data_IF_680521198376
#
_entry.id   IF_680521198376
#
_cell.length_a   1.000
_cell.length_b   1.000
_cell.length_c   1.000
_cell.angle_alpha   90.00
_cell.angle_beta   90.00
_cell.angle_gamma   90.00
#
_symmetry.space_group_name_H-M   'P 1'
#
loop_
_entity.id
_entity.type
_entity.pdbx_description
1 polymer ?
#
# COMPACT_ATOMS: atom_id res chain seq x y z
N UNK A 1 43.28 42.94 4.86
CA UNK A 1 43.50 41.98 3.85
C UNK A 1 42.83 41.45 3.92
N UNK A 2 41.29 40.97 4.22
CA UNK A 2 39.79 40.55 3.80
C UNK A 2 39.22 40.75 3.01
N UNK A 3 39.33 42.08 2.45
CA UNK A 3 38.32 42.75 1.03
C UNK A 3 38.75 42.32 0.40
N UNK A 4 40.02 42.04 0.09
CA UNK A 4 40.59 41.65 -1.76
C UNK A 4 40.55 40.60 -1.65
N UNK A 5 39.94 39.62 -0.99
CA UNK A 5 39.66 37.84 -1.29
C UNK A 5 38.53 37.72 -1.77
N UNK A 6 37.02 38.42 -1.25
CA UNK A 6 35.65 38.78 -1.23
C UNK A 6 35.88 39.15 -3.11
N UNK A 7 36.63 40.47 -3.33
CA UNK A 7 36.54 40.96 -4.58
C UNK A 7 37.59 39.93 -5.79
N UNK A 8 38.03 39.01 -5.36
CA UNK A 8 38.75 37.62 -6.43
C UNK A 8 37.69 36.74 -6.21
N UNK A 9 36.88 36.61 -5.54
CA UNK A 9 35.55 35.33 -5.51
C UNK A 9 34.62 35.86 -7.02
N UNK A 10 34.36 37.23 -6.36
CA UNK A 10 33.32 37.65 -7.30
C UNK A 10 33.54 37.76 -8.95
N UNK A 11 34.82 37.94 -9.17
CA UNK A 11 35.31 37.78 -10.14
C UNK A 11 35.46 36.35 -11.08
N UNK A 12 35.54 35.52 -10.34
CA UNK A 12 35.56 33.76 -10.93
C UNK A 12 34.41 33.70 -11.83
N UNK A 13 35.14 33.79 -13.49
CA UNK A 13 34.64 33.71 -14.39
C UNK A 13 34.06 32.26 -14.46
N UNK A 14 32.62 32.41 -14.85
CA UNK A 14 31.57 30.96 -14.41
C UNK A 14 31.81 30.20 -15.47
N UNK A 15 31.71 28.97 -14.70
CA UNK A 15 32.81 27.84 -16.03
C UNK A 15 32.37 27.75 -17.47
N UNK A 16 32.38 27.18 -18.58
CA UNK A 16 32.01 27.27 -19.55
C UNK A 16 30.89 26.70 -19.79
N UNK A 17 30.30 25.89 -18.83
CA UNK A 17 29.16 25.20 -18.40
C UNK A 17 28.04 26.25 -17.97
N UNK A 18 28.44 26.61 -16.78
CA UNK A 18 27.71 28.17 -16.46
C UNK A 18 26.99 28.89 -17.93
N UNK A 19 28.01 29.48 -18.58
CA UNK A 19 28.00 30.51 -19.77
C UNK A 19 27.22 29.60 -20.70
N UNK A 20 26.97 28.23 -21.04
CA UNK A 20 26.06 27.66 -21.80
C UNK A 20 24.60 27.61 -21.45
N UNK A 21 24.25 27.07 -20.06
CA UNK A 21 22.93 27.58 -19.36
C UNK A 21 22.88 28.85 -19.21
N UNK A 22 23.55 30.02 -19.09
CA UNK A 22 22.89 31.53 -19.04
C UNK A 22 21.85 32.03 -20.33
N UNK A 23 22.36 31.01 -21.82
CA UNK A 23 21.43 31.21 -22.50
C UNK A 23 20.60 30.73 -23.07
N UNK A 24 19.80 29.87 -22.74
CA UNK A 24 19.14 28.97 -22.51
C UNK A 24 17.63 29.29 -21.74
N UNK A 25 16.54 29.34 -22.59
CA UNK A 25 15.60 29.93 -21.71
C UNK A 25 15.03 28.54 -20.24
N UNK A 26 14.25 29.12 -19.93
CA UNK A 26 14.14 28.55 -18.27
C UNK A 26 13.22 27.21 -18.86
N UNK A 27 12.67 27.10 -19.87
CA UNK A 27 11.55 25.85 -20.15
C UNK A 27 12.93 25.29 -20.44
N UNK A 28 13.98 25.14 -21.63
CA UNK A 28 15.01 24.47 -22.40
C UNK A 28 15.73 23.87 -20.82
N UNK A 29 16.03 24.53 -20.05
CA UNK A 29 17.21 24.28 -18.51
C UNK A 29 15.98 23.46 -18.22
N UNK A 30 14.79 23.59 -17.51
CA UNK A 30 13.59 23.12 -17.22
C UNK A 30 13.80 21.38 -17.87
N UNK A 31 13.99 21.25 -19.17
CA UNK A 31 14.08 20.17 -20.30
C UNK A 31 15.52 19.18 -19.90
N UNK A 32 16.56 20.33 -19.96
CA UNK A 32 17.65 19.47 -20.07
C UNK A 32 18.13 18.67 -18.38
N UNK A 33 17.31 18.94 -17.00
CA UNK A 33 17.64 18.33 -15.88
C UNK A 33 16.25 17.26 -15.89
N UNK A 34 15.32 17.54 -16.28
CA UNK A 34 14.05 16.61 -16.11
C UNK A 34 14.07 15.55 -17.35
N UNK A 35 14.68 15.90 -18.40
CA UNK A 35 14.26 14.73 -19.45
C UNK A 35 15.47 13.85 -19.05
N UNK A 36 16.69 13.45 -18.78
CA UNK A 36 17.74 12.14 -18.26
C UNK A 36 16.78 11.23 -17.01
N UNK A 37 15.94 11.75 -16.31
CA UNK A 37 15.30 11.49 -15.10
C UNK A 37 13.96 10.90 -16.39
N UNK A 38 12.93 11.77 -16.73
CA UNK A 38 12.25 10.98 -17.50
C UNK A 38 12.53 10.03 -18.57
N UNK A 39 13.38 9.95 -19.32
CA UNK A 39 14.03 8.59 -20.09
C UNK A 39 14.42 7.50 -19.08
N UNK A 40 15.22 7.81 -17.81
CA UNK A 40 15.22 6.33 -17.26
C UNK A 40 13.96 5.76 -16.73
N UNK A 41 13.10 6.92 -16.26
CA UNK A 41 11.96 6.43 -16.04
C UNK A 41 10.84 5.58 -16.57
N UNK A 42 10.93 5.76 -17.94
CA UNK A 42 10.32 5.28 -19.16
C UNK A 42 10.89 4.00 -19.48
N UNK A 43 12.44 3.97 -19.82
CA UNK A 43 13.59 2.62 -20.04
C UNK A 43 12.84 1.70 -18.97
N UNK A 44 13.20 1.86 -17.63
CA UNK A 44 12.90 0.91 -16.60
C UNK A 44 11.58 0.59 -16.51
N UNK A 45 10.37 1.55 -16.85
CA UNK A 45 8.77 1.09 -16.46
C UNK A 45 8.33 0.85 -17.46
N UNK A 46 8.18 1.35 -18.99
CA UNK A 46 7.68 0.97 -19.83
C UNK A 46 8.33 -0.18 -20.98
N UNK A 47 9.08 0.19 -21.09
CA UNK A 47 10.05 -1.47 -21.98
C UNK A 47 9.82 -2.54 -21.48
N UNK A 48 9.53 -2.98 -20.31
CA UNK A 48 9.08 -4.11 -19.29
C UNK A 48 7.33 -4.56 -19.13
N UNK A 49 7.25 -3.08 -19.70
CA UNK A 49 5.29 -3.57 -19.66
C UNK A 49 4.90 -4.02 -21.32
N UNK A 50 5.80 -3.03 -21.69
CA UNK A 50 5.42 -3.60 -23.57
C UNK A 50 5.76 -4.83 -23.73
N UNK A 51 7.19 -5.57 -23.07
CA UNK A 51 7.69 -6.70 -22.87
C UNK A 51 6.43 -7.73 -22.41
N UNK A 52 6.22 -7.62 -21.42
CA UNK A 52 5.02 -8.49 -20.61
C UNK A 52 3.55 -8.22 -21.28
N UNK A 53 3.40 -7.67 -22.08
CA UNK A 53 2.05 -7.64 -22.83
C UNK A 53 2.13 -7.86 -24.00
N UNK A 54 3.24 -8.15 -24.84
CA UNK A 54 3.57 -8.98 -26.14
C UNK A 54 3.53 -10.44 -25.16
N UNK A 55 4.60 -11.17 -24.43
CA UNK A 55 4.62 -12.31 -23.53
C UNK A 55 3.71 -12.93 -23.60
N UNK A 56 2.42 -12.30 -23.03
CA UNK A 56 1.20 -12.14 -22.46
C UNK A 56 -0.10 -13.02 -23.56
N UNK A 57 0.45 -12.78 -24.63
CA UNK A 57 -0.53 -13.42 -26.14
C UNK A 57 0.36 -14.59 -26.82
N UNK A 58 1.36 -15.04 -25.93
CA UNK A 58 2.75 -16.33 -26.13
C UNK A 58 2.41 -17.44 -25.16
N UNK A 59 2.83 -18.73 -25.73
CA UNK A 59 3.02 -19.71 -24.44
C UNK A 59 4.53 -19.68 -24.12
N UNK A 60 5.16 -18.20 -24.14
CA UNK A 60 6.96 -18.53 -23.51
C UNK A 60 6.78 -19.53 -21.97
N UNK A 61 7.80 -19.96 -21.60
CA UNK A 61 8.29 -20.69 -20.75
C UNK A 61 9.88 -20.19 -20.59
N UNK A 62 10.42 -19.23 -19.90
CA UNK A 62 11.62 -19.28 -19.33
C UNK A 62 12.58 -20.03 -18.74
N UNK A 63 11.64 -21.58 -18.55
CA UNK A 63 12.93 -22.17 -18.15
C UNK A 63 12.92 -23.35 -19.56
N UNK A 64 12.22 -23.26 -20.42
CA UNK A 64 12.56 -23.70 -22.02
C UNK A 64 12.60 -22.82 -22.88
N UNK A 65 14.35 -22.28 -22.88
CA UNK A 65 14.69 -21.70 -23.87
C UNK A 65 14.49 -22.34 -25.48
N UNK A 66 14.94 -23.24 -25.62
CA UNK A 66 15.40 -23.86 -26.90
C UNK A 66 13.58 -23.88 -27.42
N UNK A 67 12.61 -23.77 -26.72
CA UNK A 67 10.65 -23.74 -27.20
C UNK A 67 10.56 -22.77 -27.89
N UNK A 68 10.01 -23.38 -29.17
CA UNK A 68 9.33 -22.63 -30.07
C UNK A 68 8.04 -21.67 -29.15
N UNK A 69 8.57 -20.54 -29.36
CA UNK A 69 7.74 -19.43 -28.82
C UNK A 69 6.59 -18.83 -30.33
N UNK A 70 4.94 -20.01 -29.39
CA UNK A 70 4.22 -19.77 -30.20
C UNK A 70 3.25 -18.64 -30.17
N UNK A 71 2.70 -17.61 -30.82
CA UNK A 71 1.57 -17.08 -30.74
C UNK A 71 0.13 -17.75 -30.24
N UNK A 72 -0.44 -17.18 -29.24
CA UNK A 72 -1.97 -18.30 -28.95
C UNK A 72 -2.79 -17.26 -28.39
N UNK A 73 -2.44 -15.73 -28.93
CA UNK A 73 -4.06 -15.17 -28.90
C UNK A 73 -4.52 -14.90 -27.63
N UNK A 74 -5.73 -14.76 -27.34
CA UNK A 74 -6.33 -14.72 -25.70
C UNK A 74 -6.45 -15.64 -25.19
N UNK A 75 -6.13 -16.92 -25.48
CA UNK A 75 -6.24 -18.19 -25.03
C UNK A 75 -5.46 -18.10 -23.45
N UNK A 76 -4.47 -17.42 -22.94
CA UNK A 76 -4.04 -17.54 -21.32
C UNK A 76 -4.98 -16.42 -20.79
N UNK A 77 -5.51 -15.36 -21.42
CA UNK A 77 -6.57 -14.62 -20.57
C UNK A 77 -8.05 -15.72 -20.22
N UNK A 78 -8.41 -16.13 -21.43
CA UNK A 78 -9.61 -17.34 -21.22
C UNK A 78 -8.99 -17.94 -20.35
N UNK A 79 -8.46 -18.61 -20.19
CA UNK A 79 -7.78 -19.63 -18.93
C UNK A 79 -7.39 -19.01 -17.62
N UNK A 80 -7.35 -18.30 -17.68
CA UNK A 80 -7.43 -17.09 -16.49
C UNK A 80 -8.42 -16.77 -16.03
N UNK A 81 -9.35 -16.22 -16.98
CA UNK A 81 -10.49 -16.02 -16.29
C UNK A 81 -11.85 -16.96 -16.00
N UNK A 82 -11.65 -18.46 -16.58
CA UNK A 82 -12.24 -19.62 -16.50
C UNK A 82 -11.64 -20.69 -15.35
N UNK A 83 -10.09 -19.81 -14.66
CA UNK A 83 -10.17 -21.50 -14.05
C UNK A 83 -10.43 -20.67 -12.40
N UNK A 84 -10.86 -21.92 -11.81
CA UNK A 84 -11.87 -21.74 -10.39
C UNK A 84 -10.73 -21.24 -9.37
N UNK A 85 -9.73 -21.88 -9.52
CA UNK A 85 -8.56 -21.52 -8.50
C UNK A 85 -7.80 -20.05 -8.75
N UNK A 86 -8.04 -19.22 -9.96
CA UNK A 86 -7.72 -18.34 -9.65
C UNK A 86 -8.86 -17.45 -8.88
N UNK A 87 -10.28 -17.60 -9.03
CA UNK A 87 -11.40 -17.02 -8.12
C UNK A 87 -10.93 -16.88 -7.05
N UNK A 88 -10.85 -18.37 -6.56
CA UNK A 88 -10.51 -18.87 -4.82
C UNK A 88 -9.25 -17.53 -4.74
N UNK A 89 -8.35 -17.17 -5.04
CA UNK A 89 -7.32 -16.50 -4.87
C UNK A 89 -7.65 -15.50 -4.66
N UNK A 90 -8.62 -14.79 -5.90
CA UNK A 90 -9.39 -13.09 -6.21
C UNK A 90 -9.91 -13.33 -4.47
N UNK A 91 -10.66 -14.04 -4.37
CA UNK A 91 -11.84 -13.73 -2.99
C UNK A 91 -10.73 -13.86 -2.01
N UNK A 92 -10.18 -14.48 -1.67
CA UNK A 92 -9.18 -14.43 -0.53
C UNK A 92 -8.44 -12.86 -0.55
N UNK A 93 -8.10 -12.63 -1.89
CA UNK A 93 -7.37 -11.73 -1.98
C UNK A 93 -8.38 -10.05 -1.38
N UNK A 94 -9.91 -9.86 -1.67
CA UNK A 94 -10.52 -9.53 -1.83
C UNK A 94 -10.91 -9.79 -0.06
N UNK A 95 -11.36 -10.44 0.32
CA UNK A 95 -11.54 -10.84 1.94
C UNK A 95 -10.59 -10.13 2.51
N UNK A 96 -9.50 -10.35 2.53
CA UNK A 96 -7.90 -9.57 2.68
C UNK A 96 -7.89 -8.15 2.80
N UNK A 97 -8.06 -7.40 1.72
CA UNK A 97 -8.00 -6.23 1.00
C UNK A 97 -9.72 -5.47 1.93
N UNK A 98 -10.90 -5.99 1.96
CA UNK A 98 -11.65 -5.60 2.84
C UNK A 98 -11.78 -5.04 4.34
N UNK A 99 -11.32 -6.65 4.60
CA UNK A 99 -11.07 -6.38 6.49
C UNK A 99 -10.40 -5.54 6.96
N UNK A 100 -8.95 -5.72 6.29
CA UNK A 100 -8.01 -4.81 6.68
C UNK A 100 -8.15 -3.27 6.39
N UNK A 101 -8.74 -3.00 5.57
CA UNK A 101 -8.98 -1.21 5.06
C UNK A 101 -9.95 -0.87 6.28
N UNK A 102 -10.98 -1.98 6.43
CA UNK A 102 -11.84 -1.51 7.53
C UNK A 102 -11.27 -1.59 8.86
N UNK A 103 -10.90 -2.62 9.22
CA UNK A 103 -10.02 -2.19 10.44
C UNK A 103 -8.88 -0.69 10.46
N UNK A 104 -8.29 -0.68 9.61
CA UNK A 104 -7.24 0.22 9.63
C UNK A 104 -7.99 1.65 9.81
N UNK A 105 -9.14 1.88 9.12
CA UNK A 105 -9.75 3.16 8.73
C UNK A 105 -10.35 3.21 10.08
N UNK A 106 -11.25 2.53 10.39
CA UNK A 106 -11.77 2.66 11.85
C UNK A 106 -10.55 2.76 12.79
N UNK A 107 -9.74 1.93 12.76
CA UNK A 107 -8.72 1.82 14.14
C UNK A 107 -7.97 3.63 14.13
N UNK A 108 -7.38 3.84 12.57
CA UNK A 108 -6.47 4.32 12.33
C UNK A 108 -7.07 5.80 12.55
N UNK A 109 -8.56 6.08 12.37
CA UNK A 109 -9.16 7.61 12.37
C UNK A 109 -9.93 8.12 14.00
N UNK A 110 -9.88 6.48 14.52
CA UNK A 110 -10.02 6.72 16.01
C UNK A 110 -9.09 7.09 16.77
N UNK A 111 -7.65 6.63 16.38
CA UNK A 111 -6.57 7.08 16.67
C UNK A 111 -5.63 8.37 16.65
N UNK A 112 -6.36 9.15 15.31
CA UNK A 112 -6.12 10.20 15.22
C UNK A 112 -6.98 11.64 15.55
N UNK A 113 -8.25 11.30 16.12
CA UNK A 113 -8.92 11.35 16.33
C UNK A 113 -8.55 11.63 18.14
N UNK A 114 -7.81 10.79 19.03
CA UNK A 114 -7.87 10.85 20.20
C UNK A 114 -6.72 11.73 20.32
N UNK A 115 -5.06 11.52 19.60
CA UNK A 115 -4.28 12.11 19.12
C UNK A 115 -4.12 13.50 19.39
N UNK A 116 -5.32 13.99 18.16
CA UNK A 116 -5.95 15.24 18.06
C UNK A 116 -5.73 16.34 19.15
N UNK A 117 -5.95 15.97 20.23
CA UNK A 117 -6.23 16.34 21.55
C UNK A 117 -4.96 16.52 21.69
N UNK A 118 -4.76 17.85 22.65
CA UNK A 118 -3.02 18.19 22.85
C UNK A 118 -3.25 17.47 24.60
N UNK A 119 -2.66 16.67 24.83
CA UNK A 119 -2.19 16.10 26.06
C UNK A 119 -0.65 15.80 26.21
N UNK A 120 -0.23 15.55 27.81
CA UNK A 120 1.37 15.21 27.83
C UNK A 120 0.96 14.17 27.33
N UNK A 121 2.49 14.07 27.06
CA UNK A 121 3.11 12.50 25.99
C UNK A 121 2.35 12.26 24.64
N UNK A 122 1.50 12.92 24.56
CA UNK A 122 1.12 12.79 22.84
C UNK A 122 2.62 12.70 21.75
N UNK A 123 3.37 13.31 21.46
CA UNK A 123 4.81 12.59 20.34
C UNK A 123 4.93 11.61 20.83
N UNK A 124 5.37 11.13 22.15
CA UNK A 124 5.76 9.77 22.46
C UNK A 124 4.67 9.10 22.13
N UNK A 125 3.85 9.00 22.27
CA UNK A 125 2.76 8.21 22.15
C UNK A 125 2.59 7.92 20.90
N UNK A 126 2.49 9.15 19.96
CA UNK A 126 2.84 9.00 18.72
C UNK A 126 3.53 8.52 17.85
N UNK A 127 4.89 8.76 18.46
CA UNK A 127 5.49 7.87 18.29
C UNK A 127 6.11 6.27 18.28
N UNK A 128 5.60 6.00 19.23
CA UNK A 128 5.55 4.42 19.30
C UNK A 128 4.45 4.29 18.59
N UNK A 129 2.99 4.34 18.40
CA UNK A 129 1.95 3.76 17.43
C UNK A 129 2.68 3.77 16.10
N UNK A 130 3.48 4.84 15.90
CA UNK A 130 4.09 4.76 14.33
C UNK A 130 5.34 3.69 14.15
N UNK A 131 6.21 3.19 15.08
CA UNK A 131 6.97 2.19 15.46
C UNK A 131 6.52 1.05 14.33
N UNK A 132 5.77 0.14 14.41
CA UNK A 132 5.33 -0.79 13.80
C UNK A 132 5.34 -0.62 11.72
N UNK A 133 5.29 0.26 11.55
CA UNK A 133 5.16 0.88 9.98
C UNK A 133 6.91 1.08 9.72
N UNK A 134 7.48 0.84 10.51
CA UNK A 134 8.86 1.28 9.90
C UNK A 134 9.61 0.06 9.50
N UNK A 135 9.29 -1.07 10.14
CA UNK A 135 9.50 -2.04 9.96
C UNK A 135 8.96 -3.08 9.00
N UNK A 136 10.43 -3.78 8.18
CA UNK A 136 9.96 -4.57 6.95
C UNK A 136 8.91 -5.62 7.31
N UNK A 137 8.01 -5.25 6.22
CA UNK A 137 6.21 -6.58 6.17
C UNK A 137 7.10 -8.14 6.44
N UNK A 138 8.25 -8.62 5.70
CA UNK A 138 9.03 -9.86 6.07
C UNK A 138 9.65 -9.85 7.78
N UNK A 139 10.03 -8.40 8.51
CA UNK A 139 10.06 -8.98 9.64
C UNK A 139 8.81 -9.01 10.67
N UNK A 140 8.22 -8.05 10.61
CA UNK A 140 6.95 -8.33 10.64
C UNK A 140 6.06 -9.63 10.55
N UNK A 141 6.01 -10.18 9.52
CA UNK A 141 5.79 -11.49 9.09
C UNK A 141 6.24 -12.79 10.57
N UNK A 142 7.38 -12.41 10.49
CA UNK A 142 8.23 -13.79 11.46
C UNK A 142 7.84 -13.28 13.04
N UNK A 143 7.90 -12.05 13.33
CA UNK A 143 7.39 -11.50 14.53
C UNK A 143 6.15 -12.05 14.92
N UNK A 144 5.39 -11.93 14.10
CA UNK A 144 3.57 -12.65 13.98
C UNK A 144 3.93 -13.74 14.04
N UNK A 145 4.53 -14.41 13.75
CA UNK A 145 4.71 -16.22 13.82
C UNK A 145 4.70 -16.46 15.20
N UNK A 146 6.42 -15.76 15.34
CA UNK A 146 6.41 -16.13 17.05
C UNK A 146 5.35 -16.10 18.30
N UNK A 147 4.50 -14.60 18.11
CA UNK A 147 2.83 -14.51 18.50
C UNK A 147 1.80 -15.42 18.46
N UNK A 148 2.52 -16.15 17.61
CA UNK A 148 0.75 -16.93 17.07
C UNK A 148 0.73 -18.56 17.06
N UNK A 149 2.15 -18.53 18.01
CA UNK A 149 3.06 -19.65 18.39
C UNK A 149 2.20 -20.40 19.70
N UNK A 150 1.04 -21.61 19.09
CA UNK A 150 0.05 -22.24 19.95
C UNK A 150 1.08 -22.57 21.54
N UNK A 151 1.98 -22.61 21.63
CA UNK A 151 2.56 -23.14 22.80
C UNK A 151 3.35 -22.41 23.62
N UNK A 152 3.69 -20.75 23.07
CA UNK A 152 4.61 -19.95 23.60
C UNK A 152 4.21 -18.48 23.00
N UNK A 153 3.58 -18.50 22.15
CA UNK A 153 2.70 -17.00 21.83
C UNK A 153 1.63 -16.32 22.60
N UNK A 154 2.50 -15.42 22.64
CA UNK A 154 1.65 -14.01 23.56
C UNK A 154 0.27 -14.15 23.30
N UNK A 155 0.30 -13.61 22.05
CA UNK A 155 -1.14 -13.45 21.09
C UNK A 155 -2.39 -14.49 21.66
N UNK A 156 -1.67 -15.68 21.63
CA UNK A 156 -2.59 -16.68 21.98
C UNK A 156 -3.14 -16.75 23.39
N UNK A 157 -1.99 -16.52 24.48
CA UNK A 157 -1.85 -16.74 25.83
C UNK A 157 -3.55 -15.17 26.22
N UNK A 158 -3.16 -14.17 25.29
CA UNK A 158 -3.94 -13.20 25.80
C UNK A 158 -5.60 -13.18 24.97
N UNK A 159 -5.23 -14.25 23.97
CA UNK A 159 -6.97 -14.53 24.07
C UNK A 159 -7.36 -15.52 24.82
N UNK A 160 -6.58 -16.46 25.34
CA UNK A 160 -7.08 -17.45 26.55
C UNK A 160 -7.50 -16.78 28.40
N UNK A 161 -6.88 -15.71 28.24
CA UNK A 161 -7.22 -14.72 29.46
C UNK A 161 -8.45 -14.17 29.13
N UNK A 162 -8.92 -13.32 27.58
CA UNK A 162 -10.06 -12.94 27.83
C UNK A 162 -11.13 -13.62 27.49
N UNK A 163 -10.77 -15.36 26.51
CA UNK A 163 -11.87 -15.82 26.50
C UNK A 163 -12.19 -16.97 27.22
N UNK A 164 -11.24 -17.83 27.99
CA UNK A 164 -11.35 -18.98 28.74
C UNK A 164 -10.63 -19.88 27.59
N UNK A 165 -10.49 -19.74 26.46
CA UNK A 165 -10.39 -20.43 25.60
C UNK A 165 -8.87 -21.22 26.12
N UNK A 166 -8.36 -22.37 26.02
CA UNK A 166 -7.11 -22.34 26.35
C UNK A 166 -6.13 -22.44 24.76
N UNK A 167 -5.01 -21.47 25.09
CA UNK A 167 -4.15 -21.09 24.34
C UNK A 167 -3.35 -22.19 23.24
N UNK A 168 -3.37 -23.65 24.27
CA UNK A 168 -3.00 -24.79 23.02
C UNK A 168 -4.26 -25.37 22.55
N UNK A 169 -5.44 -24.90 22.31
CA UNK A 169 -6.38 -25.66 21.78
C UNK A 169 -7.09 -25.18 20.48
N UNK A 170 -6.03 -23.76 20.15
CA UNK A 170 -6.04 -23.46 18.62
C UNK A 170 -4.89 -22.89 18.09
N UNK A 171 -5.07 -22.91 16.72
CA UNK A 171 -3.74 -22.56 15.79
C UNK A 171 -4.02 -21.77 15.14
N UNK A 172 -3.56 -20.27 15.02
CA UNK A 172 -3.98 -19.03 14.13
C UNK A 172 -3.82 -19.14 12.98
N UNK A 173 -2.15 -19.87 12.52
CA UNK A 173 -1.70 -20.11 11.74
C UNK A 173 -1.95 -21.43 10.72
N UNK A 174 -2.22 -22.43 11.47
CA UNK A 174 -2.97 -23.45 11.42
C UNK A 174 -3.98 -24.22 10.65
N UNK A 175 -5.18 -23.52 11.27
CA UNK A 175 -6.61 -23.41 10.86
C UNK A 175 -7.10 -22.52 9.88
N UNK A 176 -8.17 -23.11 8.77
CA UNK A 176 -8.14 -22.71 7.40
C UNK A 176 -8.78 -21.53 7.48
N UNK A 177 -9.59 -21.43 8.87
CA UNK A 177 -10.96 -20.34 9.35
C UNK A 177 -10.10 -19.34 10.18
N UNK A 178 -8.79 -19.30 10.61
CA UNK A 178 -7.97 -18.78 11.56
C UNK A 178 -7.07 -17.58 11.04
N UNK A 179 -6.05 -18.40 9.61
CA UNK A 179 -5.32 -17.88 8.95
C UNK A 179 -5.41 -16.92 8.27
N UNK A 180 -6.89 -16.72 7.77
CA UNK A 180 -7.47 -15.13 6.71
C UNK A 180 -7.15 -14.12 7.98
N UNK A 181 -7.74 -14.59 9.37
CA UNK A 181 -7.66 -13.13 10.43
C UNK A 181 -6.85 -13.06 10.96
N UNK A 182 -5.26 -14.05 10.62
CA UNK A 182 -4.23 -13.88 10.91
C UNK A 182 -3.43 -12.76 10.24
N UNK A 183 -3.36 -12.93 9.00
CA UNK A 183 -3.00 -11.85 8.41
C UNK A 183 -3.37 -10.88 8.67
N UNK A 184 -5.05 -10.56 8.11
CA UNK A 184 -5.68 -9.48 8.43
C UNK A 184 -5.24 -8.45 9.56
N UNK A 185 -4.96 -9.03 10.72
CA UNK A 185 -4.46 -8.75 12.12
C UNK A 185 -3.05 -7.76 12.17
N UNK A 186 -2.48 -8.99 11.52
CA UNK A 186 -0.71 -8.62 11.21
C UNK A 186 -0.97 -7.18 10.63
N UNK A 187 -1.37 -7.07 9.43
CA UNK A 187 -1.33 -6.31 8.40
C UNK A 187 -2.23 -4.78 9.28
N UNK A 188 -3.20 -5.11 9.41
CA UNK A 188 -4.11 -3.99 9.98
C UNK A 188 -2.77 -3.27 11.43
N UNK A 189 -2.29 -3.93 12.19
CA UNK A 189 -1.49 -3.74 12.96
C UNK A 189 -0.11 -2.85 12.82
N UNK A 190 0.51 -3.11 11.82
CA UNK A 190 1.24 -2.66 10.88
C UNK A 190 1.24 -0.96 10.37
N UNK A 191 0.19 -1.17 9.83
CA UNK A 191 -0.50 -0.71 8.60
C UNK A 191 -1.32 0.98 9.08
N UNK A 192 -2.04 0.78 10.27
CA UNK A 192 -3.02 1.61 10.79
C UNK A 192 -2.28 2.77 11.12
N UNK A 193 -1.14 2.98 11.85
CA UNK A 193 -0.22 4.25 11.63
C UNK A 193 -0.56 5.06 10.87
N UNK A 194 -0.52 4.65 9.63
CA UNK A 194 -0.17 5.16 8.15
C UNK A 194 -1.44 6.08 7.74
N UNK A 195 -2.95 4.94 8.22
CA UNK A 195 -4.40 5.76 7.96
C UNK A 195 -4.68 6.66 9.39
N UNK A 196 -3.92 6.42 10.63
CA UNK A 196 -3.51 7.53 11.50
C UNK A 196 -3.13 8.79 10.96
N UNK A 197 -1.62 8.88 10.44
CA UNK A 197 -1.39 10.03 10.22
C UNK A 197 -1.65 10.90 9.38
N UNK A 198 -2.26 10.30 8.34
CA UNK A 198 -3.28 10.95 7.28
C UNK A 198 -4.45 11.88 7.77
N UNK A 199 -5.21 10.68 8.34
CA UNK A 199 -6.23 11.90 8.83
C UNK A 199 -6.02 12.51 10.01
N UNK A 200 -5.21 12.65 11.09
CA UNK A 200 -4.54 13.10 12.03
C UNK A 200 -3.89 14.60 10.80
N UNK A 201 -3.14 14.27 9.97
CA UNK A 201 -2.80 15.46 9.35
C UNK A 201 -4.28 16.67 8.71
N UNK A 202 -5.12 15.74 8.44
CA UNK A 202 -6.74 16.05 7.78
C UNK A 202 -7.02 16.84 8.62
N UNK A 203 -7.17 16.29 10.14
CA UNK A 203 -8.16 16.57 11.61
C UNK A 203 -7.02 17.99 11.80
N UNK A 204 -5.94 18.27 12.02
CA UNK A 204 -5.02 19.61 12.05
C UNK A 204 -5.36 20.21 10.95
N UNK A 205 -5.79 20.49 10.07
CA UNK A 205 -6.18 21.19 8.68
C UNK A 205 -7.28 21.68 9.02
N UNK A 206 -7.88 21.32 9.55
CA UNK A 206 -9.33 22.17 10.23
C UNK A 206 -9.22 23.59 11.24
N UNK A 207 -9.39 24.35 10.45
CA UNK A 207 -9.66 26.01 11.32
C UNK A 207 -9.81 25.70 12.78
N UNK A 208 -9.83 26.23 13.53
CA UNK A 208 -9.82 26.25 15.40
C UNK A 208 -11.63 27.42 15.12
N UNK A 209 -11.69 28.23 14.30
CA UNK A 209 -12.55 29.43 14.12
C UNK A 209 -14.33 28.50 13.76
N UNK A 210 -13.83 27.33 13.15
CA UNK A 210 -15.01 26.93 12.51
C UNK A 210 -15.75 25.94 13.78
N UNK A 211 -14.75 25.49 14.50
CA UNK A 211 -15.58 24.96 16.07
C UNK A 211 -15.86 26.06 16.92
N UNK A 212 -15.60 26.93 17.25
CA UNK A 212 -15.59 28.53 17.76
C UNK A 212 -16.96 28.96 17.08
N UNK A 213 -17.30 28.90 16.07
CA UNK A 213 -18.43 29.76 15.34
C UNK A 213 -20.09 28.40 15.90
N UNK A 214 -19.57 27.27 15.34
CA UNK A 214 -20.36 25.88 15.78
C UNK A 214 -20.66 26.22 17.68
N UNK A 215 -19.78 26.81 18.52
CA UNK A 215 -20.18 26.58 19.87
C UNK A 215 -20.63 27.99 20.14
N UNK A 216 -20.98 28.84 19.62
CA UNK A 216 -21.63 30.29 19.43
C UNK A 216 -23.19 29.46 19.11
N UNK A 217 -23.54 28.73 18.01
CA UNK A 217 -24.52 28.32 17.55
C UNK A 217 -24.90 26.93 18.54
N UNK A 218 -24.14 26.58 19.58
CA UNK A 218 -24.80 25.88 20.51
C UNK A 218 -24.71 24.31 19.94
N UNK A 219 -24.03 24.31 19.09
CA UNK A 219 -23.88 22.82 18.74
C UNK A 219 -23.32 21.38 19.12
N UNK A 220 -23.87 20.69 19.45
CA UNK A 220 -23.58 19.98 20.30
C UNK A 220 -21.82 19.01 19.47
N UNK A 221 -21.21 18.38 20.90
CA UNK A 221 -19.71 17.81 20.18
C UNK A 221 -20.24 16.97 19.14
N UNK A 222 -21.39 16.12 19.52
CA UNK A 222 -21.84 15.10 18.52
C UNK A 222 -22.10 15.69 17.03
N UNK A 223 -22.65 16.78 16.85
CA UNK A 223 -22.99 17.11 15.80
C UNK A 223 -21.75 17.47 14.80
N UNK A 224 -21.46 18.63 15.57
CA UNK A 224 -20.26 18.90 15.49
C UNK A 224 -18.75 17.69 14.60
N UNK A 225 -18.88 16.58 15.16
CA UNK A 225 -17.94 15.77 14.66
C UNK A 225 -18.35 15.12 13.51
N UNK A 226 -20.28 14.73 13.23
CA UNK A 226 -20.52 14.42 12.01
C UNK A 226 -20.75 15.24 11.13
N UNK A 227 -21.45 16.49 11.16
CA UNK A 227 -21.50 17.75 9.96
C UNK A 227 -20.63 18.30 10.06
N UNK A 228 -19.12 18.24 10.68
CA UNK A 228 -17.77 19.58 10.21
C UNK A 228 -16.92 18.41 10.20
N UNK A 229 -16.70 17.28 11.22
CA UNK A 229 -15.22 16.99 11.77
C UNK A 229 -14.81 15.72 10.48
N UNK A 230 -16.03 14.78 10.42
CA UNK A 230 -15.84 13.62 9.67
C UNK A 230 -15.91 13.93 8.08
N UNK A 231 -16.84 15.58 7.56
CA UNK A 231 -17.19 15.94 5.90
C UNK A 231 -15.28 16.06 5.89
N UNK A 232 -15.15 17.19 6.49
CA UNK A 232 -13.89 17.91 6.33
C UNK A 232 -12.64 16.80 6.44
N UNK A 233 -12.19 15.77 7.08
CA UNK A 233 -11.52 14.49 6.67
C UNK A 233 -11.93 13.80 6.26
N UNK A 234 -12.71 13.52 5.16
CA UNK A 234 -13.23 12.61 4.46
C UNK A 234 -12.72 12.51 3.15
N UNK A 235 -11.84 13.21 2.55
CA UNK A 235 -10.93 13.87 1.47
C UNK A 235 -9.87 12.79 1.34
N UNK A 236 -9.22 13.44 2.92
CA UNK A 236 -7.83 12.47 3.64
C UNK A 236 -7.97 10.99 4.12
N UNK A 237 -8.89 10.40 4.52
CA UNK A 237 -9.59 9.28 4.73
C UNK A 237 -9.26 8.64 3.29
N UNK A 238 -10.51 9.20 2.83
CA UNK A 238 -10.45 8.57 1.13
C UNK A 238 -9.02 8.25 0.65
N UNK A 239 -8.21 8.91 0.52
CA UNK A 239 -6.28 9.86 0.16
C UNK A 239 -5.79 7.99 1.09
N UNK A 240 -6.12 7.76 2.26
CA UNK A 240 -5.58 7.12 2.54
C UNK A 240 -6.03 5.47 2.32
N UNK A 241 -7.05 5.11 2.19
CA UNK A 241 -7.86 4.03 1.57
C UNK A 241 -7.04 3.67 0.14
N UNK A 242 -7.17 4.92 -0.59
CA UNK A 242 -6.56 4.78 -1.76
C UNK A 242 -5.45 4.13 -1.98
N UNK A 243 -4.23 4.41 -1.42
CA UNK A 243 -2.90 3.98 -0.87
C UNK A 243 -2.77 2.67 -0.65
N UNK A 244 -3.73 2.39 0.65
CA UNK A 244 -3.66 1.28 1.62
C UNK A 244 -4.23 0.27 0.45
N UNK A 245 -5.17 0.67 -0.47
CA UNK A 245 -5.89 -0.18 -1.40
C UNK A 245 -4.94 -0.99 -2.27
N UNK A 246 -4.35 0.10 -3.13
CA UNK A 246 -3.18 -0.18 -4.30
C UNK A 246 -2.47 -1.18 -3.25
N UNK A 247 -1.49 -0.46 -2.08
CA UNK A 247 -0.44 -1.04 -1.28
C UNK A 247 -0.97 -2.95 -1.37
N UNK A 248 -2.22 -3.30 -0.64
CA UNK A 248 -2.93 -4.24 -0.07
C UNK A 248 -3.05 -5.43 -1.08
N UNK A 249 -3.19 -4.73 -2.55
CA UNK A 249 -3.48 -5.69 -3.44
C UNK A 249 -2.01 -6.17 -3.84
N UNK A 250 -1.26 -5.53 -3.96
CA UNK A 250 -0.04 -6.17 -4.04
C UNK A 250 0.78 -7.03 -2.93
N UNK A 251 0.69 -7.10 -1.62
CA UNK A 251 0.80 -7.49 -0.28
C UNK A 251 1.48 -9.24 -0.62
N UNK A 252 2.69 -8.97 -0.24
CA UNK A 252 3.31 -10.09 -0.84
C UNK A 252 4.08 -10.95 0.52
N UNK A 253 4.93 -10.03 1.18
CA UNK A 253 5.76 -10.44 2.10
C UNK A 253 5.67 -11.01 3.62
N UNK A 254 4.61 -10.11 3.77
CA UNK A 254 3.67 -10.74 5.19
C UNK A 254 3.28 -11.65 4.62
N UNK A 255 2.43 -12.35 4.16
CA UNK A 255 1.57 -13.58 3.71
C UNK A 255 2.28 -14.67 3.69
N UNK A 256 3.65 -14.30 2.98
CA UNK A 256 4.44 -15.47 2.58
C UNK A 256 5.18 -15.96 3.81
N UNK A 257 5.62 -14.62 4.51
CA UNK A 257 6.51 -15.33 6.26
C UNK A 257 5.07 -16.12 6.93
N UNK A 258 4.28 -15.33 6.75
CA UNK A 258 2.97 -16.14 8.07
C UNK A 258 2.86 -17.07 8.08
N UNK A 259 2.52 -17.35 6.20
CA UNK A 259 1.80 -18.65 6.05
C UNK A 259 1.65 -19.15 4.60
N UNK A 260 2.68 -18.92 3.95
CA UNK A 260 3.03 -19.07 2.55
C UNK A 260 1.80 -19.30 1.80
N UNK A 261 0.60 -18.76 2.09
CA UNK A 261 -0.67 -18.90 1.13
C UNK A 261 -1.74 -20.09 2.03
N UNK A 262 -1.27 -21.11 3.01
CA UNK A 262 -1.88 -21.60 3.58
C UNK A 262 -2.15 -21.72 4.77
N UNK A 263 -2.79 -22.28 5.20
CA UNK A 263 -3.49 -24.07 5.34
C UNK A 263 -4.27 -24.29 3.93
N UNK A 264 -3.65 -25.00 3.01
CA UNK A 264 -4.82 -25.31 1.74
C UNK A 264 -3.77 -24.15 0.80
N UNK A 265 -5.24 -23.52 0.15
CA UNK A 265 -4.81 -22.20 -0.39
C UNK A 265 -5.86 -21.22 -0.19
N UNK A 266 -6.15 -21.01 1.60
CA UNK A 266 -7.29 -20.10 2.26
C UNK A 266 -6.78 -18.89 2.40
N UNK A 267 -5.15 -18.01 2.63
CA UNK A 267 -4.26 -17.30 2.39
C UNK A 267 -3.48 -17.18 1.22
N UNK A 268 -3.85 -17.86 -0.12
CA UNK A 268 -2.82 -17.42 -0.88
C UNK A 268 -3.67 -16.51 -1.91
N UNK A 269 -3.09 -15.10 -1.84
CA UNK A 269 -3.24 -13.80 -2.37
C UNK A 269 -2.89 -14.47 -3.79
N UNK A 270 -3.53 -13.29 -4.44
CA UNK A 270 -2.91 -12.91 -6.33
C UNK A 270 -1.98 -12.66 -6.30
N UNK A 271 -0.79 -12.02 -5.86
CA UNK A 271 0.55 -11.34 -6.01
C UNK A 271 1.27 -12.75 -5.49
N UNK A 272 0.94 -14.01 -4.48
CA UNK A 272 1.94 -15.07 -4.26
C UNK A 272 1.06 -16.24 -5.38
N UNK A 273 0.19 -16.47 -5.97
CA UNK A 273 0.26 -16.64 -7.59
C UNK A 273 0.48 -17.02 -8.47
N UNK A 274 0.70 -15.25 -8.64
CA UNK A 274 1.21 -14.72 -9.77
C UNK A 274 3.04 -15.22 -9.55
N UNK A 275 3.47 -15.09 -8.53
CA UNK A 275 4.77 -15.51 -8.14
C UNK A 275 5.21 -17.06 -8.50
N UNK A 276 4.28 -17.84 -7.80
CA UNK A 276 4.00 -18.81 -8.49
C UNK A 276 3.99 -19.23 -10.21
N UNK A 277 3.08 -18.91 -10.49
CA UNK A 277 3.23 -19.32 -12.25
C UNK A 277 4.20 -18.35 -12.97
N UNK A 278 4.79 -17.35 -12.30
CA UNK A 278 5.99 -16.86 -12.94
C UNK A 278 7.06 -17.83 -12.87
N UNK A 279 7.64 -17.75 -11.57
CA UNK A 279 9.06 -18.30 -11.49
C UNK A 279 9.27 -19.84 -10.54
N UNK A 280 7.90 -20.45 -10.15
CA UNK A 280 7.78 -21.80 -9.60
C UNK A 280 7.63 -22.50 -10.93
N UNK A 281 6.58 -22.49 -11.60
CA UNK A 281 5.96 -22.97 -12.87
C UNK A 281 6.33 -22.74 -13.83
N UNK A 282 7.25 -21.54 -14.11
CA UNK A 282 7.72 -21.00 -15.20
C UNK A 282 7.03 -20.88 -16.32
N UNK A 283 5.58 -20.43 -16.19
CA UNK A 283 4.56 -20.11 -17.19
C UNK A 283 4.29 -18.79 -17.64
N UNK A 284 5.75 -18.12 -18.04
CA UNK A 284 6.07 -16.71 -18.07
C UNK A 284 5.24 -15.94 -18.80
N UNK A 285 4.23 -16.71 -20.21
CA UNK A 285 3.55 -16.19 -20.99
C UNK A 285 1.91 -15.78 -20.15
N UNK A 286 1.57 -17.30 -19.28
CA UNK A 286 0.74 -17.36 -18.76
C UNK A 286 0.89 -16.01 -17.53
N UNK A 287 1.43 -15.90 -16.95
CA UNK A 287 1.66 -15.10 -15.36
C UNK A 287 1.90 -13.59 -16.04
N UNK A 288 2.68 -13.52 -17.14
CA UNK A 288 2.56 -12.67 -17.87
C UNK A 288 1.09 -11.64 -18.50
N UNK A 289 0.30 -12.59 -18.58
CA UNK A 289 -1.31 -12.53 -18.70
C UNK A 289 -1.85 -12.00 -17.67
N UNK A 290 -1.53 -12.99 -16.41
CA UNK A 290 -1.97 -12.67 -14.93
C UNK A 290 -2.13 -11.24 -14.61
N UNK A 291 -0.15 -10.71 -14.88
CA UNK A 291 -0.06 -9.49 -14.39
C UNK A 291 -0.85 -8.61 -15.10
N UNK A 292 -0.90 -8.56 -16.51
CA UNK A 292 -2.06 -7.55 -16.60
C UNK A 292 -3.55 -7.77 -16.44
N UNK A 293 -4.22 -8.70 -16.33
CA UNK A 293 -5.36 -8.77 -15.49
C UNK A 293 -5.27 -8.41 -14.14
N UNK A 294 -4.45 -8.28 -13.63
CA UNK A 294 -4.58 -7.80 -12.30
C UNK A 294 -3.82 -6.34 -12.09
N UNK A 295 -3.27 -5.60 -13.12
CA UNK A 295 -2.50 -4.67 -13.41
C UNK A 295 -4.22 -3.73 -13.89
N UNK A 296 -4.92 -4.58 -14.81
CA UNK A 296 -6.06 -3.70 -15.16
C UNK A 296 -7.18 -3.20 -13.76
N UNK A 297 -7.25 -4.76 -13.12
CA UNK A 297 -8.06 -4.18 -11.97
C UNK A 297 -7.84 -3.45 -11.22
N UNK A 298 -6.52 -3.16 -10.69
CA UNK A 298 -6.44 -2.75 -9.75
C UNK A 298 -6.51 -0.97 -9.88
N UNK A 299 -5.71 -0.60 -11.65
CA UNK A 299 -6.17 0.53 -12.43
C UNK A 299 -7.61 0.73 -12.55
N UNK A 300 -8.13 0.35 -12.68
CA UNK A 300 -10.25 0.08 -12.82
C UNK A 300 -10.46 0.69 -11.81
N UNK A 301 -10.37 -0.04 -10.61
CA UNK A 301 -11.02 0.02 -9.17
C UNK A 301 -10.38 0.96 -8.57
N UNK A 302 -9.20 1.38 -8.72
CA UNK A 302 -8.23 3.04 -8.58
C UNK A 302 -9.04 4.54 -9.64
N UNK A 303 -9.40 3.93 -10.57
CA UNK A 303 -9.55 5.13 -11.54
C UNK A 303 -11.03 5.42 -11.13
N UNK A 304 -12.08 4.61 -10.65
CA UNK A 304 -13.33 4.49 -10.16
C UNK A 304 -13.38 5.30 -9.14
N UNK A 305 -12.30 4.96 -7.94
CA UNK A 305 -12.35 5.31 -7.07
C UNK A 305 -12.01 6.82 -6.73
N UNK A 306 -10.72 7.10 -7.45
CA UNK A 306 -10.67 8.50 -7.77
C UNK A 306 -11.22 9.55 -8.14
N UNK A 307 -12.25 9.05 -9.04
CA UNK A 307 -13.68 9.59 -9.41
C UNK A 307 -14.61 9.62 -8.34
N UNK A 308 -14.42 9.18 -7.35
CA UNK A 308 -15.55 9.50 -5.97
C UNK A 308 -14.95 10.04 -5.57
N UNK A 309 -13.79 10.02 -5.14
CA UNK A 309 -12.97 11.50 -3.79
C UNK A 309 -12.76 12.90 -4.84
N UNK A 310 -12.87 12.98 -6.37
CA UNK A 310 -12.98 14.55 -6.56
C UNK A 310 -14.61 14.79 -6.38
N UNK A 311 -15.48 13.88 -7.03
CA UNK A 311 -16.95 14.33 -6.31
C UNK A 311 -17.05 14.60 -5.05
N UNK A 312 -16.54 13.79 -3.81
CA UNK A 312 -16.28 14.76 -2.73
C UNK A 312 -15.83 15.94 -1.95
N UNK A 313 -14.39 16.25 -3.03
CA UNK A 313 -14.10 17.01 -2.86
C UNK A 313 -14.69 18.46 -3.53
N UNK A 314 -15.35 18.54 -4.29
CA UNK A 314 -16.19 19.41 -4.88
C UNK A 314 -17.65 20.54 -4.38
N UNK A 315 -17.80 19.31 -3.02
CA UNK A 315 -18.78 19.41 -2.22
C UNK A 315 -18.82 20.24 -1.06
#
# INVERSE_FOLDING_TARGET
MAHSAIDRLARATPSSLARRVRGLSDRAIAWVFVTPTILLLLAINIFPLIWTVRLSFTNFAANKPNAEVKWVGLRNYTRILTDPDIWQTMQATAHFLFWTLLFQVVIGFSLAWLINRKFRGNDLLTTLIVLPMMLSPAVVGNFWTFLYEPQIGLFNYAVEFFTGIPASSFSMLGSVTLAPWSIVIADTWMWTPFVMLICLAGLRSIPDYIYEAAEVDRASKWRQFWTMTVPMVLPFLMLAVLFRGIENFKMFDLVVQLTGGGPGSTTLLTSIELKREAFEKWRTGYSSAYAIILFVTVFGLASIYVKALNKVKER
#
